data_IF_861191663044
#
_entry.id   IF_861191663044
#
_cell.length_a   1.000
_cell.length_b   1.000
_cell.length_c   1.000
_cell.angle_alpha   90.00
_cell.angle_beta   90.00
_cell.angle_gamma   90.00
#
_symmetry.space_group_name_H-M   'P 1'
#
loop_
_entity.id
_entity.type
_entity.pdbx_description
1 polymer ?
#
# COMPACT_ATOMS: atom_id res chain seq x y z
N UNK A 1 -57.49 12.84 -39.08
CA UNK A 1 -57.49 13.09 -37.56
C UNK A 1 -56.17 12.35 -37.35
N UNK A 2 -55.36 12.92 -37.41
CA UNK A 2 -54.07 12.46 -36.85
C UNK A 2 -53.05 13.73 -35.93
N UNK A 3 -53.27 13.71 -35.05
CA UNK A 3 -52.71 15.24 -34.39
C UNK A 3 -52.62 14.94 -32.83
N UNK A 4 -52.91 13.94 -32.37
CA UNK A 4 -52.90 13.80 -30.87
C UNK A 4 -51.67 12.79 -29.84
N UNK A 5 -51.10 12.16 -31.08
CA UNK A 5 -50.52 11.22 -30.27
C UNK A 5 -48.97 11.43 -29.87
N UNK A 6 -48.53 12.74 -30.78
CA UNK A 6 -46.53 12.88 -30.76
C UNK A 6 -46.69 13.57 -29.88
N UNK A 7 -47.33 14.44 -29.25
CA UNK A 7 -47.56 15.35 -27.80
C UNK A 7 -47.48 14.80 -26.52
N UNK A 8 -47.75 13.02 -26.55
CA UNK A 8 -47.93 12.35 -25.21
C UNK A 8 -46.47 11.59 -25.28
N UNK A 9 -45.68 11.29 -26.16
CA UNK A 9 -43.99 10.68 -26.14
C UNK A 9 -43.27 11.67 -25.36
N UNK A 10 -43.01 13.06 -26.12
CA UNK A 10 -42.30 13.89 -25.47
C UNK A 10 -42.17 14.60 -23.61
N UNK A 11 -43.51 14.83 -23.70
CA UNK A 11 -43.84 14.57 -22.25
C UNK A 11 -43.13 13.86 -21.22
N UNK A 12 -43.56 12.55 -21.33
CA UNK A 12 -43.27 10.91 -20.79
C UNK A 12 -41.97 10.90 -20.80
N UNK A 13 -40.83 11.22 -21.84
CA UNK A 13 -39.45 10.91 -21.59
C UNK A 13 -38.84 12.42 -20.64
N UNK A 14 -39.45 13.64 -21.27
CA UNK A 14 -38.90 14.53 -19.92
C UNK A 14 -39.06 14.25 -18.76
N UNK A 15 -41.04 13.67 -18.28
CA UNK A 15 -40.77 13.54 -16.86
C UNK A 15 -40.01 12.16 -16.55
N UNK A 16 -39.71 11.03 -17.52
CA UNK A 16 -38.68 9.86 -16.73
C UNK A 16 -37.23 10.34 -16.96
N UNK A 17 -36.84 11.37 -17.28
CA UNK A 17 -35.43 12.19 -17.46
C UNK A 17 -35.48 12.80 -16.25
N UNK A 18 -36.39 13.66 -15.80
CA UNK A 18 -36.82 14.14 -14.48
C UNK A 18 -36.95 13.23 -13.51
N UNK A 19 -37.61 12.83 -13.62
CA UNK A 19 -37.38 11.37 -12.52
C UNK A 19 -36.17 10.09 -12.47
N UNK A 20 -35.25 9.80 -13.45
CA UNK A 20 -34.43 9.07 -13.44
C UNK A 20 -32.47 10.23 -12.78
N UNK A 21 -32.59 11.58 -13.20
CA UNK A 21 -31.85 12.15 -12.46
C UNK A 21 -32.04 12.76 -11.21
N UNK A 22 -32.98 12.61 -10.40
CA UNK A 22 -33.24 12.38 -9.23
C UNK A 22 -32.56 11.25 -8.49
N UNK A 23 -33.24 10.39 -8.94
CA UNK A 23 -32.87 8.59 -8.62
C UNK A 23 -31.28 8.36 -8.75
N UNK A 24 -30.71 8.92 -9.57
CA UNK A 24 -28.93 8.49 -9.91
C UNK A 24 -28.23 9.50 -8.79
N UNK A 25 -28.66 11.14 -8.31
CA UNK A 25 -28.36 11.94 -7.48
C UNK A 25 -28.41 11.67 -5.97
N UNK A 26 -29.65 10.91 -6.14
CA UNK A 26 -29.90 10.13 -4.78
C UNK A 26 -28.93 9.17 -4.16
N UNK A 27 -28.81 8.14 -5.58
CA UNK A 27 -27.28 7.35 -5.29
C UNK A 27 -26.14 7.84 -5.13
N UNK A 28 -25.61 8.78 -5.79
CA UNK A 28 -25.05 9.48 -5.58
C UNK A 28 -24.20 10.30 -4.19
N UNK A 29 -25.32 10.87 -3.64
CA UNK A 29 -25.11 11.20 -2.42
C UNK A 29 -25.39 10.11 -1.03
N UNK A 30 -26.09 9.25 -1.58
CA UNK A 30 -25.60 7.76 -0.46
C UNK A 30 -24.29 7.27 -0.49
N UNK A 31 -23.75 6.87 -1.56
CA UNK A 31 -22.09 6.53 -2.23
C UNK A 31 -21.37 7.26 -1.37
N UNK A 32 -21.39 8.91 -1.60
CA UNK A 32 -20.79 10.01 -0.20
C UNK A 32 -20.59 9.91 1.05
N UNK A 33 -22.49 9.54 1.35
CA UNK A 33 -22.63 9.22 2.86
C UNK A 33 -22.12 8.12 3.07
N UNK A 34 -22.14 6.91 2.69
CA UNK A 34 -21.51 6.10 2.87
C UNK A 34 -19.72 5.64 2.52
N UNK A 35 -18.64 6.60 2.14
CA UNK A 35 -17.97 6.85 2.11
C UNK A 35 -17.38 7.61 3.30
N UNK A 36 -18.34 8.71 3.92
CA UNK A 36 -17.70 9.93 4.81
C UNK A 36 -18.02 8.57 5.84
N UNK A 37 -19.10 7.92 6.27
CA UNK A 37 -19.39 6.94 7.84
C UNK A 37 -18.27 5.92 7.86
N UNK A 38 -17.36 5.42 6.56
CA UNK A 38 -16.20 4.60 6.25
C UNK A 38 -14.82 5.59 6.29
N UNK A 39 -14.67 6.50 6.59
CA UNK A 39 -13.63 7.07 6.78
C UNK A 39 -13.63 7.71 8.59
N UNK A 40 -15.09 8.26 9.11
CA UNK A 40 -14.85 7.91 10.33
C UNK A 40 -14.52 6.94 11.12
N UNK A 41 -15.28 5.68 10.83
CA UNK A 41 -14.62 4.36 11.63
C UNK A 41 -13.39 4.04 11.06
N UNK A 42 -12.81 4.28 10.65
CA UNK A 42 -11.21 3.64 9.95
C UNK A 42 -10.51 4.49 10.82
N UNK A 43 -10.89 5.80 10.74
CA UNK A 43 -10.14 7.23 11.84
C UNK A 43 -10.45 7.11 13.65
N UNK A 44 -11.08 6.18 13.64
CA UNK A 44 -12.11 6.38 14.99
C UNK A 44 -10.68 6.58 16.01
N UNK A 45 -9.89 6.34 16.01
CA UNK A 45 -8.51 5.86 16.92
C UNK A 45 -7.84 7.47 16.61
N UNK A 46 -7.83 7.72 15.98
CA UNK A 46 -7.23 9.33 15.81
C UNK A 46 -7.99 10.39 16.32
N UNK A 47 -9.36 10.27 16.27
CA UNK A 47 -9.92 10.95 16.77
C UNK A 47 -10.21 10.89 18.26
N UNK A 48 -10.27 9.56 18.83
CA UNK A 48 -10.23 9.34 20.43
C UNK A 48 -8.86 10.16 21.27
N UNK A 49 -7.85 9.86 20.10
CA UNK A 49 -6.77 11.04 20.83
C UNK A 49 -6.69 12.61 20.40
N UNK A 50 -7.58 12.97 19.82
CA UNK A 50 -7.43 14.13 19.71
C UNK A 50 -8.60 14.94 20.79
N UNK A 51 -9.80 14.00 20.31
CA UNK A 51 -10.86 14.83 21.44
C UNK A 51 -11.58 13.53 21.19
N UNK A 52 -11.85 12.75 22.16
CA UNK A 52 -12.37 11.67 22.60
C UNK A 52 -14.17 11.87 23.06
N UNK A 53 -14.45 12.87 23.59
CA UNK A 53 -15.81 13.41 23.74
C UNK A 53 -16.86 14.27 22.81
N UNK A 54 -15.71 14.61 21.24
CA UNK A 54 -16.17 15.45 20.51
C UNK A 54 -16.91 14.61 19.17
N UNK A 55 -18.04 15.60 18.94
CA UNK A 55 -19.03 14.72 17.39
C UNK A 55 -18.50 15.56 16.26
N UNK A 56 -17.71 14.21 15.54
CA UNK A 56 -16.83 15.02 14.22
C UNK A 56 -17.91 15.42 13.18
N UNK A 57 -17.47 16.36 12.72
CA UNK A 57 -18.14 16.98 11.61
C UNK A 57 -18.03 16.91 10.71
N UNK A 58 -18.39 17.09 9.23
CA UNK A 58 -17.95 16.57 8.07
C UNK A 58 -16.72 17.24 7.58
N UNK A 59 -16.29 18.70 7.92
CA UNK A 59 -14.96 18.86 7.82
C UNK A 59 -13.77 18.69 8.98
N UNK A 60 -14.18 18.04 10.33
CA UNK A 60 -13.28 17.32 10.68
C UNK A 60 -12.84 15.99 10.23
N UNK A 61 -14.01 15.64 9.82
CA UNK A 61 -13.50 13.76 9.09
C UNK A 61 -12.45 14.01 8.10
N UNK A 62 -12.79 15.16 7.12
CA UNK A 62 -11.82 15.54 5.97
C UNK A 62 -10.79 16.13 6.44
N UNK A 63 -10.29 16.75 7.50
CA UNK A 63 -9.23 17.23 8.04
C UNK A 63 -8.61 16.23 8.10
N UNK A 64 -8.90 15.46 9.01
CA UNK A 64 -8.10 14.18 9.79
C UNK A 64 -8.01 13.31 8.79
N UNK A 65 -8.62 13.28 7.95
CA UNK A 65 -8.21 11.96 6.92
C UNK A 65 -6.80 12.59 6.10
N UNK A 66 -6.90 13.75 5.65
CA UNK A 66 -5.72 14.45 5.09
C UNK A 66 -4.84 14.57 5.85
N UNK A 67 -4.64 15.05 7.01
CA UNK A 67 -3.83 15.11 8.12
C UNK A 67 -3.15 13.32 8.14
N UNK A 68 -4.31 12.18 8.74
CA UNK A 68 -3.59 10.74 8.50
C UNK A 68 -2.67 10.46 6.60
N UNK A 69 -3.06 10.95 6.19
CA UNK A 69 -3.15 10.38 4.66
C UNK A 69 -1.53 11.09 4.56
N UNK A 70 -1.37 12.22 5.22
CA UNK A 70 -0.15 13.20 4.84
C UNK A 70 1.01 12.27 5.94
N UNK A 71 0.74 12.19 6.71
CA UNK A 71 1.87 11.65 8.33
C UNK A 71 2.33 10.24 7.59
N UNK A 72 1.00 9.49 6.87
CA UNK A 72 1.54 7.87 6.36
C UNK A 72 2.35 8.07 5.00
N UNK A 73 2.17 8.96 4.28
CA UNK A 73 3.25 9.10 3.01
C UNK A 73 4.10 9.68 3.54
N UNK A 74 4.42 10.32 3.99
CA UNK A 74 5.77 11.23 5.65
C UNK A 74 6.32 9.39 5.67
N UNK A 75 5.70 8.60 6.31
CA UNK A 75 6.01 7.25 6.97
C UNK A 75 6.66 6.55 6.39
N UNK A 76 5.98 6.55 4.84
CA UNK A 76 6.18 5.52 3.93
C UNK A 76 7.28 5.88 2.84
N UNK A 77 7.51 7.29 3.23
CA UNK A 77 8.94 7.46 2.56
C UNK A 77 10.13 7.66 3.36
N UNK A 78 10.03 7.34 4.50
CA UNK A 78 10.82 7.27 5.85
C UNK A 78 11.15 5.75 5.38
N UNK A 79 10.90 5.03 5.24
CA UNK A 79 10.51 3.63 5.21
C UNK A 79 10.71 3.05 3.85
N UNK A 80 10.38 3.68 2.95
CA UNK A 80 11.39 3.25 1.54
C UNK A 80 13.17 3.35 1.19
N UNK A 81 13.52 3.68 2.77
CA UNK A 81 15.03 3.26 3.10
C UNK A 81 14.90 1.91 4.19
N UNK A 82 13.50 1.61 4.27
CA UNK A 82 13.75 0.61 5.05
C UNK A 82 14.59 -0.72 4.20
N UNK A 83 15.29 -1.16 4.26
CA UNK A 83 16.07 -2.84 4.51
C UNK A 83 14.96 -3.63 3.40
N UNK A 84 14.73 -3.59 2.41
CA UNK A 84 14.24 -4.81 1.59
C UNK A 84 14.62 -6.07 2.14
N UNK A 85 13.79 -6.88 1.79
CA UNK A 85 14.11 -8.59 2.48
C UNK A 85 15.85 -8.52 1.64
N UNK A 86 15.86 -8.00 0.39
CA UNK A 86 17.24 -8.57 0.04
C UNK A 86 18.50 -7.58 0.49
N UNK A 87 18.05 -6.61 1.71
CA UNK A 87 18.41 -5.44 1.95
C UNK A 87 19.23 -6.55 3.36
N UNK A 88 18.88 -6.96 4.11
CA UNK A 88 18.82 -7.92 5.11
C UNK A 88 19.45 -9.12 4.61
N UNK A 89 18.78 -9.89 3.42
CA UNK A 89 19.65 -10.87 2.88
C UNK A 89 21.42 -10.59 2.72
N UNK A 90 21.52 -9.81 2.25
CA UNK A 90 22.99 -8.71 1.80
C UNK A 90 23.70 -9.01 2.82
N UNK A 91 23.35 -8.06 4.29
CA UNK A 91 23.63 -8.27 5.62
C UNK A 91 23.91 -9.06 6.10
N UNK A 92 23.14 -9.95 6.09
CA UNK A 92 23.36 -11.71 6.24
C UNK A 92 24.76 -11.80 5.75
N UNK A 93 24.65 -12.31 4.39
CA UNK A 93 25.47 -12.75 3.92
C UNK A 93 26.94 -12.68 3.75
N UNK A 94 27.16 -11.23 3.67
CA UNK A 94 28.39 -10.17 4.11
C UNK A 94 28.74 -10.49 5.32
N UNK A 95 27.96 -10.71 6.62
CA UNK A 95 28.62 -11.25 7.84
C UNK A 95 28.96 -12.83 7.99
N UNK A 96 28.02 -13.43 7.52
CA UNK A 96 28.46 -14.77 7.44
C UNK A 96 30.13 -15.08 6.73
N UNK A 97 30.61 -14.13 5.30
CA UNK A 97 31.19 -13.73 4.59
C UNK A 97 32.81 -13.87 5.63
N UNK A 98 32.31 -12.40 6.73
CA UNK A 98 33.57 -11.78 7.59
C UNK A 98 33.90 -12.85 8.82
N UNK A 99 32.87 -13.46 9.26
CA UNK A 99 32.68 -14.47 10.22
C UNK A 99 33.67 -15.84 9.52
N UNK A 100 33.48 -16.31 8.27
CA UNK A 100 34.30 -17.10 8.22
C UNK A 100 35.97 -17.15 7.42
N UNK A 101 35.94 -15.56 7.36
CA UNK A 101 37.15 -15.33 6.79
C UNK A 101 38.06 -15.19 8.15
N UNK A 102 37.59 -14.57 8.83
CA UNK A 102 37.90 -14.62 10.23
C UNK A 102 38.68 -15.83 10.92
N UNK A 103 37.91 -16.89 10.54
CA UNK A 103 38.04 -18.13 11.11
C UNK A 103 39.13 -18.93 10.45
N UNK A 104 39.58 -18.82 9.34
CA UNK A 104 40.50 -19.24 8.52
C UNK A 104 42.64 -18.85 9.09
N UNK A 105 43.08 -19.69 9.64
CA UNK A 105 44.36 -19.60 10.08
C UNK A 105 45.24 -19.24 9.03
N UNK A 106 44.93 -19.33 7.41
CA UNK A 106 46.01 -18.64 6.36
C UNK A 106 45.67 -17.30 5.89
N UNK A 107 45.92 -15.97 6.56
CA UNK A 107 45.46 -14.82 6.00
C UNK A 107 46.78 -14.41 4.62
N UNK A 108 45.68 -14.80 3.76
CA UNK A 108 46.75 -14.68 2.36
C UNK A 108 46.43 -12.55 2.06
N UNK A 109 47.44 -12.17 1.34
CA UNK A 109 46.64 -10.82 0.83
C UNK A 109 45.63 -10.24 0.63
N UNK A 110 45.11 -11.61 -0.10
CA UNK A 110 43.87 -11.22 -0.98
C UNK A 110 42.36 -10.74 -0.02
N UNK A 111 42.88 -12.21 0.91
CA UNK A 111 41.83 -12.18 2.00
C UNK A 111 41.42 -10.98 3.11
N UNK A 112 43.05 -10.45 3.86
CA UNK A 112 43.11 -9.06 4.17
C UNK A 112 42.29 -7.92 3.46
N UNK A 113 42.26 -7.98 2.29
CA UNK A 113 41.50 -6.62 1.09
C UNK A 113 39.67 -6.94 0.88
N UNK A 114 39.88 -8.55 1.22
CA UNK A 114 38.30 -8.59 1.17
C UNK A 114 37.73 -8.01 2.07
N UNK A 115 38.62 -8.51 3.22
CA UNK A 115 37.64 -8.39 4.83
C UNK A 115 37.55 -6.76 5.09
N UNK A 116 38.98 -6.05 4.61
CA UNK A 116 38.79 -4.98 4.81
C UNK A 116 37.58 -3.85 4.02
N UNK A 117 37.45 -4.46 2.74
CA UNK A 117 36.20 -4.17 1.62
C UNK A 117 34.74 -4.48 2.43
N UNK A 118 34.76 -5.51 3.13
CA UNK A 118 33.45 -5.78 3.81
C UNK A 118 33.31 -5.01 4.61
N UNK A 119 34.20 -4.72 5.59
CA UNK A 119 33.98 -3.44 6.71
C UNK A 119 33.48 -2.01 6.23
N UNK A 120 34.20 -1.85 5.65
CA UNK A 120 33.82 -0.29 4.52
C UNK A 120 32.61 -0.10 4.18
N UNK A 121 32.14 -1.45 3.36
CA UNK A 121 30.59 -1.41 3.14
C UNK A 121 29.58 -1.65 3.94
N UNK A 122 29.39 -1.83 5.19
CA UNK A 122 29.02 -1.91 6.43
C UNK A 122 28.00 -0.60 6.65
N UNK A 123 27.25 -0.30 5.91
CA UNK A 123 26.56 0.92 7.16
C UNK A 123 25.86 1.35 8.13
N UNK A 124 27.36 1.45 9.14
CA UNK A 124 27.09 1.52 10.76
C UNK A 124 26.28 0.94 11.11
N UNK A 125 26.26 -0.64 11.71
CA UNK A 125 25.71 -1.48 12.25
C UNK A 125 25.66 -1.01 13.94
N UNK A 126 25.02 -0.33 14.09
CA UNK A 126 24.43 -0.12 15.66
C UNK A 126 23.60 -1.42 15.86
N UNK A 127 24.56 -2.34 16.52
CA UNK A 127 23.98 -3.31 17.75
C UNK A 127 23.17 -3.62 17.69
N UNK A 128 23.31 -4.99 16.83
CA UNK A 128 21.69 -6.09 17.78
C UNK A 128 22.94 -7.33 17.30
N UNK A 129 23.26 -7.67 18.60
CA UNK A 129 23.67 -9.11 18.87
C UNK A 129 22.39 -9.48 19.71
N UNK A 130 21.75 -10.68 18.59
CA UNK A 130 21.06 -11.71 19.16
C UNK A 130 21.01 -12.41 18.10
N UNK A 131 22.07 -13.62 18.35
CA UNK A 131 21.85 -14.89 17.15
C UNK A 131 20.67 -15.98 17.77
N UNK A 132 20.04 -16.34 17.01
CA UNK A 132 19.40 -17.78 17.12
C UNK A 132 20.25 -19.08 16.44
N UNK A 133 21.18 -19.80 17.04
CA UNK A 133 21.49 -21.14 15.82
C UNK A 133 20.12 -21.98 15.53
N UNK A 134 20.24 -21.72 14.00
CA UNK A 134 19.60 -22.75 13.72
C UNK A 134 19.71 -23.75 12.56
N UNK A 135 20.32 -24.63 13.19
CA UNK A 135 20.86 -25.80 12.26
C UNK A 135 20.05 -26.19 10.89
N UNK A 136 20.77 -26.51 9.77
CA UNK A 136 20.19 -26.36 8.46
C UNK A 136 19.93 -28.18 8.59
N UNK A 137 18.44 -27.95 7.85
CA UNK A 137 18.00 -29.16 7.29
C UNK A 137 18.46 -29.65 5.86
N UNK A 138 18.78 -30.49 4.91
CA UNK A 138 18.96 -30.55 3.59
C UNK A 138 17.92 -30.47 2.68
N UNK A 139 18.07 -30.23 1.34
CA UNK A 139 17.15 -29.91 0.54
C UNK A 139 16.26 -31.34 -0.07
N UNK A 140 15.02 -31.14 0.27
CA UNK A 140 13.65 -31.54 -0.33
C UNK A 140 13.19 -30.87 -2.00
N UNK A 141 13.57 -31.10 -2.59
CA UNK A 141 12.64 -30.54 -3.88
C UNK A 141 11.72 -31.65 -4.50
N UNK A 142 10.46 -31.16 -4.29
CA UNK A 142 8.84 -31.59 -5.02
C UNK A 142 8.04 -30.85 -4.30
N UNK A 143 7.15 -30.79 -4.85
CA UNK A 143 5.89 -30.91 -5.70
C UNK A 143 5.02 -29.74 -6.31
N UNK A 144 4.91 -29.59 -7.86
CA UNK A 144 3.84 -29.49 -8.25
C UNK A 144 2.88 -28.72 -7.06
N UNK A 145 2.11 -27.12 -7.58
CA UNK A 145 0.90 -26.70 -7.64
C UNK A 145 0.62 -25.58 -8.26
N UNK A 146 -1.08 -25.66 -8.72
CA UNK A 146 -1.44 -24.67 -10.04
C UNK A 146 -1.72 -23.51 -9.53
N UNK A 147 -1.61 -22.87 -10.57
CA UNK A 147 -2.58 -21.06 -10.06
C UNK A 147 -3.43 -21.40 -10.21
N UNK A 148 -4.39 -20.76 -9.47
CA UNK A 148 -5.93 -20.34 -9.53
C UNK A 148 -6.00 -18.66 -9.93
N UNK A 149 -6.49 -18.24 -10.87
CA UNK A 149 -7.66 -17.54 -11.09
C UNK A 149 -7.10 -15.75 -11.03
N UNK A 150 -6.26 -15.11 -11.79
CA UNK A 150 -6.41 -13.74 -11.80
C UNK A 150 -7.64 -13.34 -11.75
N UNK A 151 -8.18 -13.26 -10.58
CA UNK A 151 -9.70 -12.58 -10.83
C UNK A 151 -9.79 -11.11 -11.32
N UNK A 152 -9.96 -10.38 -12.32
CA UNK A 152 -10.61 -9.38 -12.42
C UNK A 152 -9.83 -8.00 -12.33
N UNK A 153 -9.02 -7.50 -12.78
CA UNK A 153 -8.87 -6.13 -13.05
C UNK A 153 -9.51 -5.08 -13.65
N UNK A 154 -10.67 -4.63 -12.56
CA UNK A 154 -11.07 -3.65 -13.49
C UNK A 154 -10.59 -2.49 -13.78
N UNK A 155 -10.63 -2.27 -15.20
CA UNK A 155 -9.98 -1.02 -15.54
C UNK A 155 -10.83 0.18 -16.26
N UNK A 156 -10.91 1.21 -15.43
CA UNK A 156 -11.59 2.97 -15.63
C UNK A 156 -11.25 2.89 -17.66
N UNK A 157 -11.99 2.76 -18.02
CA UNK A 157 -12.80 3.68 -19.40
C UNK A 157 -11.97 4.90 -19.21
N UNK A 158 -11.29 5.63 -18.81
CA UNK A 158 -10.77 6.76 -19.22
C UNK A 158 -9.25 6.84 -18.53
N UNK A 159 -8.38 7.12 -19.36
CA UNK A 159 -7.00 7.86 -19.56
C UNK A 159 -6.46 7.23 -20.97
N UNK A 160 -6.37 7.81 -21.89
CA UNK A 160 -5.50 7.64 -23.44
C UNK A 160 -6.41 9.05 -23.82
N UNK A 161 -5.75 10.18 -23.70
CA UNK A 161 -5.96 10.92 -24.78
C UNK A 161 -4.84 12.51 -23.47
N UNK A 162 -3.41 12.18 -23.85
CA UNK A 162 -2.69 12.55 -24.60
C UNK A 162 -2.39 14.46 -23.66
N UNK A 163 -0.92 14.29 -23.11
CA UNK A 163 -0.31 15.80 -22.88
C UNK A 163 -0.16 16.49 -23.89
N UNK A 164 0.33 17.76 -23.99
CA UNK A 164 1.06 18.22 -25.20
C UNK A 164 2.61 18.00 -24.74
#
# INVERSE_FOLDING_TARGET
MRSSDETKDQRTDHMLNDMRKPIVEKMRRERINSSMEKLKSLLYGEFLKQQPDSRQEKADILEMTVYFLRRQQQQSHKKSSCSTAADEGYSRCVQEAVNFLSQCQVHTQSQRRLLSHFFTMQPSMEKSRNVPQLSSPACQISSKEETPGCSGLWRPCFLMVKCP
#
